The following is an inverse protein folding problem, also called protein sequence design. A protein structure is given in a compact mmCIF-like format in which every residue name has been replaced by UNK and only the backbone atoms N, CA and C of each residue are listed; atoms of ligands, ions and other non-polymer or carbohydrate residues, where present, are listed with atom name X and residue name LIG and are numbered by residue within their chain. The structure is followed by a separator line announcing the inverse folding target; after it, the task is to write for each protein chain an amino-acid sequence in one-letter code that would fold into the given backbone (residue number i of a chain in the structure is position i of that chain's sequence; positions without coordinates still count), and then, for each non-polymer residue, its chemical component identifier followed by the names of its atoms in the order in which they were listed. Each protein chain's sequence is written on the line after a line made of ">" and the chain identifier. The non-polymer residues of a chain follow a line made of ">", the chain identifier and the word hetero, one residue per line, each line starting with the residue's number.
data_IF_583334459496
#
_entry.id   IF_583334459496
#
_cell.length_a   1.000
_cell.length_b   1.000
_cell.length_c   1.000
_cell.angle_alpha   90.00
_cell.angle_beta   90.00
_cell.angle_gamma   90.00
#
_symmetry.space_group_name_H-M   'P 1'
#
loop_
_entity.id
_entity.type
_entity.pdbx_description
1 polymer ?
#
# COMPACT_ATOMS: atom_id res chain seq x y z
N UNK A 1 24.59 -7.76 16.95
CA UNK A 1 23.56 -8.50 16.87
C UNK A 1 21.97 -8.18 17.86
N UNK A 2 21.47 -7.30 17.88
CA UNK A 2 20.19 -7.82 18.63
C UNK A 2 19.16 -7.75 18.00
N UNK A 3 18.30 -8.61 18.07
CA UNK A 3 16.53 -8.73 17.63
C UNK A 3 15.91 -7.56 18.38
N UNK A 4 15.42 -6.81 17.58
CA UNK A 4 14.15 -6.34 18.00
C UNK A 4 12.74 -7.12 17.77
N UNK A 5 12.32 -8.13 19.16
CA UNK A 5 11.58 -8.41 19.34
C UNK A 5 10.35 -7.71 19.08
N UNK A 6 9.01 -7.87 18.12
CA UNK A 6 7.99 -6.85 17.52
C UNK A 6 6.93 -7.66 18.88
N UNK A 7 6.62 -6.58 19.95
CA UNK A 7 5.70 -7.31 21.02
C UNK A 7 4.48 -6.58 20.35
N UNK A 8 3.44 -6.90 20.96
CA UNK A 8 2.01 -6.85 20.65
C UNK A 8 1.32 -5.61 21.34
N UNK A 9 0.63 -4.29 21.47
CA UNK A 9 0.08 -3.69 21.85
C UNK A 9 -1.36 -3.79 22.34
N UNK A 10 -1.43 -4.24 23.48
CA UNK A 10 -2.73 -4.48 23.64
C UNK A 10 -3.74 -3.31 24.09
N UNK A 11 -4.54 -3.30 23.28
CA UNK A 11 -5.62 -2.37 23.20
C UNK A 11 -6.98 -2.76 23.76
N UNK A 12 -7.42 -2.40 24.87
CA UNK A 12 -8.50 -2.94 25.73
C UNK A 12 -9.85 -1.95 25.40
N UNK A 13 -11.02 -2.30 25.40
CA UNK A 13 -12.70 -1.72 25.08
C UNK A 13 -13.17 -1.58 24.15
N UNK A 14 -13.86 -2.93 23.85
CA UNK A 14 -15.07 -2.76 22.60
C UNK A 14 -16.12 -2.05 22.97
N UNK A 15 -16.52 -0.95 22.18
CA UNK A 15 -17.96 -0.38 21.93
C UNK A 15 -18.86 -1.02 20.71
N UNK A 16 -20.04 -1.36 20.98
CA UNK A 16 -20.87 -2.39 20.40
C UNK A 16 -21.32 -1.99 19.14
N UNK A 17 -20.24 -2.48 18.01
CA UNK A 17 -21.76 -2.73 16.55
C UNK A 17 -21.21 -4.01 15.94
N UNK A 18 -22.26 -5.23 16.31
CA UNK A 18 -22.54 -6.63 15.84
C UNK A 18 -22.16 -6.63 14.35
N UNK A 19 -20.94 -6.18 14.02
CA UNK A 19 -20.52 -6.79 12.32
C UNK A 19 -20.13 -8.58 12.38
N UNK A 20 -20.80 -9.39 12.33
CA UNK A 20 -20.95 -11.05 11.89
C UNK A 20 -19.21 -10.95 11.47
N UNK A 21 -18.33 -11.34 12.14
CA UNK A 21 -16.80 -11.94 12.36
C UNK A 21 -16.92 -13.03 11.87
N UNK A 22 -17.04 -13.85 10.54
CA UNK A 22 -16.40 -15.05 10.22
C UNK A 22 -15.56 -15.32 10.58
N UNK A 23 -15.43 -15.88 12.06
CA UNK A 23 -14.35 -16.36 12.82
C UNK A 23 -13.37 -17.84 12.03
N UNK A 24 -12.98 -17.50 10.92
CA UNK A 24 -11.72 -17.80 10.37
C UNK A 24 -10.37 -17.90 11.31
N UNK A 25 -9.95 -18.81 12.21
CA UNK A 25 -8.88 -19.49 12.81
C UNK A 25 -7.85 -18.56 11.93
N UNK A 26 -6.66 -17.66 12.95
CA UNK A 26 -5.59 -16.95 12.60
C UNK A 26 -4.62 -18.50 12.36
N UNK A 27 -5.27 -18.43 10.46
CA UNK A 27 -4.02 -19.48 10.10
C UNK A 27 -2.11 -18.40 10.08
N UNK A 28 -1.61 -19.18 11.04
CA UNK A 28 -0.11 -18.71 11.08
C UNK A 28 0.39 -18.32 9.40
N UNK A 29 1.21 -17.58 9.72
CA UNK A 29 2.19 -17.13 8.22
C UNK A 29 2.25 -18.10 7.32
N UNK A 30 1.49 -17.88 6.27
CA UNK A 30 1.73 -18.96 4.95
C UNK A 30 2.63 -17.96 4.01
N UNK A 31 3.63 -18.21 3.34
CA UNK A 31 4.62 -17.47 2.59
C UNK A 31 3.47 -16.56 1.38
N UNK A 32 3.98 -15.39 1.32
CA UNK A 32 3.47 -14.56 0.25
C UNK A 32 3.83 -15.42 -0.88
N UNK A 33 2.29 -15.84 -1.73
CA UNK A 33 2.24 -15.80 -2.98
C UNK A 33 2.26 -14.63 -3.59
N UNK A 34 2.98 -13.33 -3.69
CA UNK A 34 2.76 -12.27 -4.64
C UNK A 34 1.54 -12.16 -5.95
N UNK A 35 0.75 -13.45 -6.53
CA UNK A 35 -0.19 -13.29 -6.99
C UNK A 35 -1.70 -13.70 -6.70
N UNK A 36 -1.91 -13.75 -4.96
CA UNK A 36 -3.14 -14.25 -4.49
C UNK A 36 -4.34 -13.36 -4.95
N UNK A 37 -4.91 -13.92 -5.81
CA UNK A 37 -6.69 -13.46 -5.82
C UNK A 37 -7.06 -12.90 -4.20
N UNK A 38 -7.21 -11.24 -4.12
CA UNK A 38 -7.42 -11.08 -2.84
C UNK A 38 -9.13 -10.52 -3.20
N UNK A 39 -9.70 -11.44 -2.32
CA UNK A 39 -11.47 -10.70 -1.99
C UNK A 39 -11.69 -9.20 -1.69
N UNK A 40 -10.90 -8.55 -1.47
CA UNK A 40 -10.65 -7.35 -1.37
C UNK A 40 -10.38 -6.57 -2.13
N UNK A 41 -9.62 -6.81 -3.14
CA UNK A 41 -9.24 -6.25 -4.32
C UNK A 41 -10.19 -6.49 -5.54
N UNK A 42 -11.09 -7.83 -5.82
CA UNK A 42 -11.98 -8.04 -6.65
C UNK A 42 -13.44 -6.84 -6.22
N UNK A 43 -13.33 -6.81 -4.73
CA UNK A 43 -14.38 -5.94 -4.53
C UNK A 43 -14.52 -4.63 -4.75
N UNK A 44 -13.35 -4.34 -4.58
CA UNK A 44 -12.46 -2.91 -4.58
C UNK A 44 -12.57 -2.84 -6.31
N UNK A 45 -12.80 -3.20 -7.12
CA UNK A 45 -12.40 -3.29 -8.44
C UNK A 45 -13.94 -3.60 -9.18
N UNK A 46 -14.96 -4.41 -8.65
CA UNK A 46 -16.51 -4.16 -9.28
C UNK A 46 -16.59 -2.75 -8.90
N UNK A 47 -17.01 -2.16 -7.25
CA UNK A 47 -17.24 -1.44 -6.94
C UNK A 47 -17.11 -0.21 -8.07
N UNK A 48 -15.67 -0.10 -8.38
CA UNK A 48 -15.45 1.01 -9.45
C UNK A 48 -16.22 1.23 -10.63
N UNK A 49 -16.51 -0.29 -11.23
CA UNK A 49 -16.74 -0.31 -12.46
C UNK A 49 -18.71 0.06 -12.25
N UNK A 50 -19.05 -0.42 -11.15
CA UNK A 50 -20.09 -0.64 -11.47
C UNK A 50 -21.31 1.10 -10.44
N UNK A 51 -19.97 1.65 -9.58
CA UNK A 51 -20.26 2.63 -8.63
C UNK A 51 -19.67 3.64 -9.11
N UNK A 52 -18.31 3.29 -9.21
CA UNK A 52 -17.65 4.91 -9.77
C UNK A 52 -16.53 4.93 -8.89
N UNK A 53 -15.95 5.87 -8.74
CA UNK A 53 -14.57 5.90 -8.59
C UNK A 53 -14.88 6.72 -6.74
N UNK A 54 -15.43 7.47 -6.38
CA UNK A 54 -16.15 7.99 -4.98
C UNK A 54 -16.44 6.98 -4.48
N UNK A 55 -17.45 5.82 -4.56
CA UNK A 55 -17.48 4.39 -3.99
C UNK A 55 -16.60 3.72 -3.33
N UNK A 56 -15.65 3.51 -4.74
CA UNK A 56 -14.62 2.74 -4.58
C UNK A 56 -13.64 3.07 -3.65
N UNK A 57 -13.03 4.49 -3.60
CA UNK A 57 -12.59 5.19 -2.63
C UNK A 57 -13.07 5.20 -1.17
N UNK A 58 -14.48 5.09 -1.14
CA UNK A 58 -14.78 5.49 -0.03
C UNK A 58 -14.76 3.56 0.84
N UNK A 59 -14.66 2.62 -0.20
CA UNK A 59 -15.13 1.38 0.26
C UNK A 59 -13.71 0.49 0.97
N UNK A 60 -12.33 0.87 -0.15
CA UNK A 60 -10.78 0.79 0.07
C UNK A 60 -10.44 0.96 1.23
N UNK A 61 -10.92 2.43 1.60
CA UNK A 61 -10.41 3.04 2.41
C UNK A 61 -10.92 2.49 4.09
N UNK A 62 -11.88 1.96 4.07
CA UNK A 62 -12.77 1.16 5.31
C UNK A 62 -11.66 -0.30 4.87
N UNK A 63 -11.31 -0.93 4.31
CA UNK A 63 -10.65 -2.01 3.86
C UNK A 63 -9.58 -1.88 4.49
N UNK A 64 -8.48 -0.70 3.98
CA UNK A 64 -7.24 -0.18 5.08
C UNK A 64 -7.25 0.35 6.04
N UNK A 65 -8.57 0.73 6.74
CA UNK A 65 -9.35 0.90 8.35
C UNK A 65 -8.81 -0.57 8.97
N UNK A 66 -8.49 -1.82 8.22
CA UNK A 66 -8.94 -2.67 9.35
C UNK A 66 -7.51 -3.43 9.89
N UNK A 67 -7.20 -3.98 10.84
CA UNK A 67 -6.08 -4.12 11.21
C UNK A 67 -5.37 -5.33 10.17
N UNK A 68 -4.34 -4.95 9.83
CA UNK A 68 -3.36 -5.37 9.25
C UNK A 68 -3.45 -5.75 7.40
N UNK A 69 -3.90 -4.36 6.91
CA UNK A 69 -4.77 -4.47 5.31
C UNK A 69 -3.48 -5.03 4.83
N UNK A 70 -3.94 -6.27 4.07
CA UNK A 70 -2.49 -6.97 3.20
C UNK A 70 -1.69 -6.42 2.44
N UNK A 71 -0.68 -6.12 1.73
CA UNK A 71 0.17 -5.65 0.93
C UNK A 71 -0.49 -6.09 -0.37
N UNK A 72 -1.08 -6.95 -1.10
CA UNK A 72 -1.93 -6.89 -2.13
C UNK A 72 -3.41 -6.42 -2.61
N UNK A 73 -3.85 -5.69 -1.08
CA UNK A 73 -4.52 -4.70 -1.31
C UNK A 73 -4.36 -3.21 -1.93
N UNK A 74 -3.23 -2.93 -0.92
CA UNK A 74 -2.23 -1.64 -0.79
C UNK A 74 -1.83 -1.35 -2.37
N UNK A 75 -1.83 -2.59 -3.07
CA UNK A 75 -0.70 -2.53 -4.44
C UNK A 75 -1.97 -2.02 -5.30
N UNK A 76 -3.20 -2.55 -5.44
CA UNK A 76 -4.15 -2.47 -6.11
C UNK A 76 -4.46 -1.42 -5.60
N UNK A 77 -4.67 -0.68 -4.78
CA UNK A 77 -5.25 1.03 -4.41
C UNK A 77 -4.36 1.72 -4.75
N UNK A 78 -3.18 1.34 -4.86
CA UNK A 78 -1.94 2.34 -5.38
C UNK A 78 -1.64 2.26 -7.12
N UNK A 79 -2.09 1.07 -7.74
CA UNK A 79 -2.30 1.40 -9.18
C UNK A 79 -3.77 1.75 -9.52
N UNK A 80 -4.95 1.49 -8.30
CA UNK A 80 -6.14 2.02 -9.39
C UNK A 80 -5.80 3.76 -8.96
N UNK A 81 -5.50 4.51 -7.95
CA UNK A 81 -5.38 5.94 -7.87
C UNK A 81 -4.20 6.25 -8.87
N UNK A 82 -3.29 5.76 -9.62
CA UNK A 82 -2.19 6.35 -10.69
C UNK A 82 -2.58 5.95 -11.65
N UNK A 83 -3.37 5.02 -12.08
CA UNK A 83 -4.37 5.50 -13.09
C UNK A 83 -5.27 6.67 -13.39
N UNK A 84 -6.23 6.31 -12.09
CA UNK A 84 -7.09 7.99 -12.08
C UNK A 84 -6.35 9.27 -12.28
N UNK A 85 -4.90 8.89 -11.58
CA UNK A 85 -4.06 10.47 -11.70
C UNK A 85 -3.74 10.66 -13.12
N UNK A 86 -3.65 9.50 -14.02
CA UNK A 86 -3.21 9.51 -15.67
C UNK A 86 -4.66 9.82 -16.38
N UNK A 87 -5.74 9.58 -16.34
CA UNK A 87 -6.87 9.97 -16.60
C UNK A 87 -7.39 11.73 -16.09
N UNK A 88 -6.75 12.27 -15.43
CA UNK A 88 -6.93 13.41 -15.11
C UNK A 88 -7.62 13.70 -13.69
N UNK A 89 -7.83 12.55 -12.58
CA UNK A 89 -8.30 12.85 -11.11
C UNK A 89 -7.34 13.41 -10.28
N UNK A 90 -8.06 14.54 -10.07
CA UNK A 90 -6.56 15.55 -9.18
C UNK A 90 -6.75 15.14 -8.12
N UNK A 91 -7.20 14.00 -7.31
CA UNK A 91 -6.94 13.21 -6.37
C UNK A 91 -6.34 12.02 -6.51
N UNK A 92 -6.13 11.75 -7.29
CA UNK A 92 -5.30 10.74 -7.43
C UNK A 92 -3.79 10.58 -7.33
N UNK A 93 -3.32 11.38 -7.55
CA UNK A 93 -1.94 11.62 -7.44
C UNK A 93 -1.49 11.67 -5.56
N UNK A 94 -2.73 12.70 -5.18
CA UNK A 94 -2.22 12.89 -3.30
C UNK A 94 -3.19 11.63 -2.92
N UNK A 95 -3.94 10.56 -3.21
CA UNK A 95 -4.13 9.46 -2.55
C UNK A 95 -3.17 8.64 -2.74
N UNK A 96 -1.96 8.32 -4.16
CA UNK A 96 -1.34 7.31 -4.54
C UNK A 96 -0.16 7.64 -3.35
N UNK A 97 -0.20 8.93 -3.58
CA UNK A 97 1.43 9.34 -2.33
C UNK A 97 0.97 8.80 -0.58
N UNK A 98 -0.23 9.27 -0.27
CA UNK A 98 -0.88 8.65 1.33
C UNK A 98 -0.84 7.46 1.06
N UNK A 99 -1.10 6.53 0.34
CA UNK A 99 -1.30 4.91 0.45
C UNK A 99 0.60 4.48 0.27
N UNK A 100 1.39 4.86 -0.89
CA UNK A 100 2.73 4.58 -0.15
C UNK A 100 3.16 5.09 0.61
N UNK A 101 3.34 5.89 1.61
CA UNK A 101 3.64 6.29 2.97
C UNK A 101 2.88 5.01 4.02
N UNK A 102 1.67 5.29 3.90
CA UNK A 102 0.69 4.43 5.23
C UNK A 102 1.59 2.63 4.85
N UNK A 103 1.75 2.40 3.67
CA UNK A 103 2.40 1.01 3.52
C UNK A 103 4.33 1.43 3.73
N UNK A 104 4.83 1.83 3.80
CA UNK A 104 6.32 2.41 3.66
C UNK A 104 6.42 2.80 5.48
N UNK A 105 5.41 3.21 6.16
CA UNK A 105 5.27 3.19 7.65
C UNK A 105 4.83 1.75 8.22
N UNK A 106 4.13 0.50 7.71
CA UNK A 106 4.07 -0.37 8.18
C UNK A 106 4.92 -1.46 8.03
N UNK A 107 5.25 -1.35 6.65
CA UNK A 107 6.51 -2.28 5.99
C UNK A 107 7.68 -1.72 5.35
N UNK A 108 8.48 -1.38 6.63
CA UNK A 108 10.39 -0.41 6.61
C UNK A 108 11.17 -1.19 5.87
N UNK A 109 10.64 -2.41 4.76
CA UNK A 109 11.72 -3.41 4.22
C UNK A 109 11.65 -3.61 2.93
N UNK A 110 10.34 -2.88 1.95
CA UNK A 110 10.20 -3.16 0.50
C UNK A 110 10.75 -2.25 -0.67
N UNK A 111 12.16 -2.61 -0.51
CA UNK A 111 12.99 -2.00 -1.88
C UNK A 111 12.29 -1.84 -2.69
N UNK A 112 11.67 -2.30 -3.61
CA UNK A 112 10.65 -2.52 -4.41
C UNK A 112 9.76 -0.84 -4.35
N UNK A 113 8.73 -1.07 -3.33
CA UNK A 113 8.58 -0.50 -2.83
C UNK A 113 8.13 1.29 -3.05
N UNK A 114 9.78 1.36 -2.45
CA UNK A 114 10.38 2.81 -2.55
C UNK A 114 10.65 3.07 -4.07
N UNK A 115 11.36 2.26 -4.81
CA UNK A 115 11.55 2.32 -6.26
C UNK A 115 10.12 3.00 -7.17
N UNK A 116 9.16 1.88 -6.39
CA UNK A 116 7.99 1.89 -7.56
C UNK A 116 7.20 3.55 -6.89
N UNK A 117 7.38 3.75 -5.55
CA UNK A 117 7.03 5.42 -5.26
C UNK A 117 7.97 6.37 -6.12
N UNK A 118 9.39 6.30 -6.07
CA UNK A 118 10.38 7.05 -7.03
C UNK A 118 10.10 7.38 -8.50
N UNK A 119 9.70 6.18 -8.69
CA UNK A 119 9.41 6.52 -10.18
C UNK A 119 7.75 6.42 -10.57
N UNK A 120 6.54 6.63 -9.67
CA UNK A 120 5.76 7.64 -10.02
C UNK A 120 5.65 8.78 -9.92
N UNK A 121 6.42 9.11 -8.66
CA UNK A 121 7.02 10.85 -8.56
C UNK A 121 7.91 11.69 -9.39
N UNK A 122 8.61 10.42 -9.95
CA UNK A 122 9.19 10.96 -10.94
C UNK A 122 8.59 11.31 -12.53
N UNK A 123 7.23 10.81 -12.72
CA UNK A 123 6.63 10.36 -13.96
C UNK A 123 5.39 11.35 -14.01
N UNK A 124 4.68 11.40 -12.44
CA UNK A 124 3.40 12.27 -12.59
C UNK A 124 3.62 13.40 -11.18
N UNK A 125 4.90 13.09 -10.43
CA UNK A 125 5.05 14.33 -9.53
C UNK A 125 6.08 15.58 -9.44
N UNK A 126 6.74 15.48 -8.63
CA UNK A 126 7.41 16.61 -8.44
C UNK A 126 9.13 16.20 -8.31
N UNK A 127 9.99 17.15 -8.82
CA UNK A 127 11.08 16.15 -8.85
C UNK A 127 11.62 16.33 -7.73
N UNK A 128 11.72 17.52 -6.59
CA UNK A 128 11.73 17.24 -5.22
C UNK A 128 11.28 16.72 -4.33
N UNK A 129 9.94 15.98 -4.56
CA UNK A 129 9.48 14.53 -4.26
C UNK A 129 10.47 13.12 -4.07
N UNK A 130 10.60 13.20 -5.71
CA UNK A 130 11.32 12.08 -6.07
C UNK A 130 12.60 12.05 -5.93
N UNK A 131 13.35 12.95 -5.46
CA UNK A 131 14.82 13.33 -4.68
C UNK A 131 14.42 12.46 -3.44
N UNK A 132 13.46 13.36 -2.56
CA UNK A 132 13.20 13.03 -1.45
C UNK A 132 13.22 11.30 -1.20
N UNK A 133 12.42 10.75 -1.49
CA UNK A 133 12.51 9.27 -1.58
C UNK A 133 13.41 8.30 -2.13
N UNK A 134 13.92 9.02 -3.30
CA UNK A 134 15.72 8.42 -3.36
C UNK A 134 16.03 8.35 -2.33
N UNK A 135 17.00 9.49 -1.68
CA UNK A 135 17.69 9.71 -0.81
C UNK A 135 17.35 8.86 0.13
N UNK A 136 15.83 8.79 0.60
CA UNK A 136 15.07 8.32 1.59
C UNK A 136 15.47 6.73 1.73
N UNK A 137 15.42 6.08 0.10
CA UNK A 137 15.77 5.08 0.24
C UNK A 137 17.07 4.26 0.11
N UNK A 138 17.74 5.00 -0.78
CA UNK A 138 18.92 4.99 -0.31
C UNK A 138 19.90 5.10 0.84
N UNK A 139 19.10 5.27 2.14
CA UNK A 139 19.72 5.66 3.31
C UNK A 139 19.45 3.85 4.08
N UNK A 140 18.06 3.30 3.22
CA UNK A 140 17.90 2.06 3.71
C UNK A 140 18.95 0.99 3.35
N UNK A 141 19.24 1.41 1.93
CA UNK A 141 20.01 0.48 1.11
C UNK A 141 21.27 1.03 1.23
N UNK A 142 22.36 0.31 1.99
CA UNK A 142 23.84 0.77 1.99
C UNK A 142 24.29 0.06 0.48
N UNK A 143 23.77 -0.06 -0.45
CA UNK A 143 24.33 -0.14 -2.22
C UNK A 143 23.46 0.52 -2.61
N UNK A 144 23.99 1.82 -3.24
CA UNK A 144 22.81 2.51 -4.26
C UNK A 144 22.68 2.33 -5.39
N UNK A 145 24.02 1.35 -5.67
CA UNK A 145 23.60 0.18 -7.41
C UNK A 145 22.46 -0.17 -7.43
N UNK A 146 22.05 -0.97 -6.36
CA UNK A 146 20.44 -1.83 -6.43
C UNK A 146 18.97 -0.81 -6.36
N UNK A 147 19.54 0.43 -5.81
CA UNK A 147 18.19 1.02 -6.05
C UNK A 147 17.87 1.91 -7.62
N UNK A 148 18.93 2.02 -8.53
CA UNK A 148 18.68 2.51 -10.16
C UNK A 148 18.85 1.47 -11.09
N UNK A 149 19.70 0.13 -10.48
CA UNK A 149 20.18 -0.80 -11.31
C UNK A 149 18.91 -2.00 -11.78
N UNK A 150 17.60 -0.67 -11.94
CA UNK A 150 16.05 -1.89 -12.65
C UNK A 150 16.24 -0.91 -14.18
N UNK A 151 16.93 -0.65 -15.05
CA UNK A 151 16.61 -0.26 -16.09
C UNK A 151 14.99 -0.83 -16.62
N UNK A 152 14.42 -0.46 -17.29
CA UNK A 152 13.47 -0.51 -18.31
C UNK A 152 13.58 -1.69 -19.08
N UNK A 153 12.63 -3.00 -18.99
CA UNK A 153 12.71 -3.98 -19.88
C UNK A 153 11.42 -3.61 -20.52
#
# INVERSE_FOLDING_TARGET
>A
MLQRNCYPRKCNACSSYQLAFVATKPFLRDGGSENGFSLSTAIVSFILQKDGIQKSRYIYKRFLALPYPGLALYRHCIDLEKNLATIGDNKGLINARKLYESVLATCDQNVNLGQDYYHMESKMGTSEKATAIYWRARKVLQDAAEFVASPDI
#
